data_IF_586834882355
#
_entry.id   IF_586834882355
#
_cell.length_a   1.000
_cell.length_b   1.000
_cell.length_c   1.000
_cell.angle_alpha   90.00
_cell.angle_beta   90.00
_cell.angle_gamma   90.00
#
_symmetry.space_group_name_H-M   'P 1'
#
loop_
_entity.id
_entity.type
_entity.pdbx_description
1 polymer ?
#
# COMPACT_ATOMS: atom_id res chain seq x y z
N UNK A 1 -10.95 -1.76 -7.33
CA UNK A 1 -9.58 -1.89 -7.88
C UNK A 1 -9.14 -0.32 -7.74
N UNK A 2 -7.71 -0.51 -7.21
CA UNK A 2 -6.76 0.85 -6.82
C UNK A 2 -5.79 0.59 -7.75
N UNK A 3 -6.33 1.59 -9.12
CA UNK A 3 -4.86 1.97 -10.29
C UNK A 3 -2.99 1.70 -9.69
N UNK A 4 -2.78 1.27 -10.05
CA UNK A 4 -0.86 0.94 -10.15
C UNK A 4 -0.27 2.35 -10.62
N UNK A 5 0.78 2.60 -10.41
CA UNK A 5 1.25 3.64 -10.73
C UNK A 5 1.84 3.38 -12.66
N UNK A 6 1.96 2.35 -12.82
CA UNK A 6 2.42 2.41 -14.08
C UNK A 6 1.14 2.28 -14.77
N UNK A 7 -0.23 2.11 -14.28
CA UNK A 7 -1.56 2.17 -15.00
C UNK A 7 -1.86 3.70 -15.19
N UNK A 8 -1.08 4.17 -14.14
CA UNK A 8 -1.61 5.85 -14.36
C UNK A 8 -0.82 6.48 -14.84
N UNK A 9 0.70 6.36 -15.52
CA UNK A 9 1.78 6.32 -16.26
C UNK A 9 0.95 6.45 -17.38
N UNK A 10 0.57 4.99 -17.74
CA UNK A 10 -0.01 4.93 -19.09
C UNK A 10 -1.35 6.24 -19.57
N UNK A 11 -2.05 5.94 -18.25
CA UNK A 11 -3.46 6.88 -18.59
C UNK A 11 -3.05 8.63 -18.93
N UNK A 12 -1.61 8.33 -18.41
CA UNK A 12 -0.88 10.12 -18.27
C UNK A 12 -0.46 10.36 -19.67
N UNK A 13 0.01 9.06 -20.46
CA UNK A 13 1.04 9.49 -21.75
C UNK A 13 -0.54 9.50 -22.91
N UNK A 14 -1.18 8.18 -22.90
CA UNK A 14 -2.21 8.46 -23.73
C UNK A 14 -3.34 9.93 -23.61
N UNK A 15 -2.78 10.64 -22.07
CA UNK A 15 -3.43 11.74 -22.24
C UNK A 15 -2.75 13.13 -23.07
N UNK A 16 -1.44 13.07 -22.69
CA UNK A 16 -0.46 14.04 -23.37
C UNK A 16 -0.62 13.64 -25.11
N UNK A 17 -0.71 12.15 -25.18
CA UNK A 17 -0.93 11.97 -27.25
C UNK A 17 -1.56 12.39 -27.93
N UNK A 18 -2.67 12.98 -27.24
CA UNK A 18 -4.33 13.09 -27.43
C UNK A 18 -4.71 14.52 -28.05
N UNK A 19 -3.99 14.98 -28.57
CA UNK A 19 -4.41 16.54 -29.09
C UNK A 19 -5.74 17.19 -28.78
N UNK A 20 -5.87 18.13 -28.19
CA UNK A 20 -6.88 18.93 -27.57
C UNK A 20 -8.22 19.08 -29.04
N UNK A 21 -8.99 19.34 -29.26
CA UNK A 21 -9.99 19.58 -30.17
C UNK A 21 -9.55 21.63 -30.42
N UNK A 22 -9.70 21.78 -31.71
CA UNK A 22 -9.28 23.56 -31.66
C UNK A 22 -10.18 24.14 -30.41
N UNK A 23 -11.57 23.98 -30.77
CA UNK A 23 -12.74 24.36 -29.57
C UNK A 23 -12.03 24.57 -28.41
N UNK A 24 -11.40 23.41 -27.74
CA UNK A 24 -11.40 23.22 -26.57
C UNK A 24 -9.43 23.57 -26.09
N UNK A 25 -8.89 24.11 -26.46
CA UNK A 25 -7.61 24.97 -26.39
C UNK A 25 -7.38 25.52 -25.32
N UNK A 26 -8.28 26.27 -24.65
CA UNK A 26 -8.26 26.82 -23.44
C UNK A 26 -8.17 26.57 -22.19
N UNK A 27 -8.77 26.99 -21.23
CA UNK A 27 -9.33 26.56 -19.97
C UNK A 27 -9.22 24.76 -19.56
N UNK A 28 -10.55 24.27 -20.66
CA UNK A 28 -10.00 22.45 -20.75
C UNK A 28 -8.74 22.11 -20.12
N UNK A 29 -8.02 22.54 -21.50
CA UNK A 29 -6.53 22.06 -21.87
C UNK A 29 -5.32 22.23 -20.73
N UNK A 30 -5.39 23.56 -19.92
CA UNK A 30 -5.12 24.06 -19.25
C UNK A 30 -5.16 23.28 -17.34
N UNK A 31 -6.58 23.03 -17.30
CA UNK A 31 -6.94 21.89 -16.46
C UNK A 31 -6.26 20.58 -16.45
N UNK A 32 -6.34 19.75 -18.02
CA UNK A 32 -6.07 18.51 -18.63
C UNK A 32 -4.54 18.19 -17.91
N UNK A 33 -3.96 19.26 -18.35
CA UNK A 33 -2.62 19.46 -17.83
C UNK A 33 -2.47 19.50 -16.11
N UNK A 34 -3.07 20.58 -15.44
CA UNK A 34 -2.80 20.38 -14.29
C UNK A 34 -3.21 19.00 -13.70
N UNK A 35 -4.46 18.31 -14.34
CA UNK A 35 -4.78 16.99 -13.13
C UNK A 35 -3.42 16.06 -13.92
N UNK A 36 -2.64 15.53 -15.37
CA UNK A 36 -1.39 15.84 -15.61
C UNK A 36 -0.14 15.77 -14.28
N UNK A 37 0.05 16.78 -13.98
CA UNK A 37 0.78 17.35 -13.53
C UNK A 37 0.70 16.69 -12.18
N UNK A 38 -0.27 16.65 -11.36
CA UNK A 38 -0.60 16.62 -10.16
C UNK A 38 -0.80 15.16 -9.80
N UNK A 39 -1.35 13.92 -10.89
CA UNK A 39 -1.10 12.58 -11.13
C UNK A 39 1.02 12.18 -10.88
N UNK A 40 1.06 12.94 -11.64
CA UNK A 40 2.69 12.45 -12.08
C UNK A 40 3.50 12.81 -10.65
N UNK A 41 3.08 13.70 -9.76
CA UNK A 41 3.87 13.94 -8.51
C UNK A 41 3.35 12.91 -8.08
N UNK A 42 2.06 12.02 -7.54
CA UNK A 42 1.35 11.46 -6.78
C UNK A 42 2.14 9.90 -7.05
N UNK A 43 2.45 9.73 -8.52
CA UNK A 43 3.55 8.23 -8.84
C UNK A 43 4.92 8.55 -8.71
N UNK A 44 5.62 9.54 -8.93
CA UNK A 44 6.42 9.95 -8.33
C UNK A 44 6.81 9.58 -6.85
N UNK A 45 5.90 10.12 -6.05
CA UNK A 45 6.35 9.17 -4.24
C UNK A 45 5.92 8.03 -4.16
N UNK A 46 5.32 7.44 -4.87
CA UNK A 46 4.80 5.56 -4.97
C UNK A 46 6.15 5.06 -5.61
N UNK A 47 6.79 5.63 -6.67
CA UNK A 47 7.57 5.26 -7.35
C UNK A 47 9.04 4.93 -5.92
N UNK A 48 9.46 6.30 -5.55
CA UNK A 48 10.55 6.49 -4.57
C UNK A 48 10.58 5.82 -3.06
N UNK A 49 9.19 5.53 -2.93
CA UNK A 49 8.95 4.90 -1.24
C UNK A 49 8.58 3.30 -1.63
N UNK A 50 7.28 3.23 -2.47
CA UNK A 50 6.71 2.64 -2.42
C UNK A 50 7.01 0.67 -1.92
N UNK A 51 8.04 0.25 -3.12
CA UNK A 51 9.02 -0.62 -2.68
C UNK A 51 9.33 -0.77 -0.92
N UNK A 52 10.45 0.65 -0.22
CA UNK A 52 10.68 0.10 0.95
C UNK A 52 9.05 0.00 1.57
N UNK A 53 8.12 0.84 1.54
CA UNK A 53 6.84 1.19 2.65
C UNK A 53 6.36 -0.54 2.62
N UNK A 54 6.33 -1.31 1.60
CA UNK A 54 5.74 -2.76 1.45
C UNK A 54 6.80 -3.42 2.12
N UNK A 55 8.10 -3.32 1.60
CA UNK A 55 8.94 -3.75 2.82
C UNK A 55 8.64 -3.92 4.03
N UNK A 56 8.65 -2.84 4.54
CA UNK A 56 8.82 -2.46 5.97
C UNK A 56 7.73 -2.94 6.69
N UNK A 57 6.23 -2.83 6.12
CA UNK A 57 5.20 -3.46 6.17
C UNK A 57 5.03 -4.90 6.47
N UNK A 58 5.62 -5.53 5.81
CA UNK A 58 5.47 -6.80 5.50
C UNK A 58 6.29 -7.54 6.69
N UNK A 59 7.41 -6.68 7.12
CA UNK A 59 8.40 -7.49 7.80
C UNK A 59 7.82 -6.93 9.44
N UNK A 60 6.92 -5.93 9.83
CA UNK A 60 6.38 -5.47 10.74
C UNK A 60 5.03 -6.26 10.86
N UNK A 61 4.46 -6.89 10.42
CA UNK A 61 3.37 -7.90 10.54
C UNK A 61 3.38 -9.29 10.47
N UNK A 62 4.79 -9.97 9.98
CA UNK A 62 5.53 -11.04 10.16
C UNK A 62 6.11 -10.88 11.84
N UNK A 63 7.14 -10.18 11.91
CA UNK A 63 7.02 -9.89 13.41
C UNK A 63 6.07 -9.69 14.50
N UNK A 64 5.39 -8.62 14.13
CA UNK A 64 4.01 -9.07 15.64
C UNK A 64 3.07 -10.59 15.10
N UNK A 65 2.59 -11.46 14.01
CA UNK A 65 2.56 -12.70 14.07
C UNK A 65 2.99 -13.39 14.81
N UNK A 66 4.88 -13.39 14.41
CA UNK A 66 5.78 -14.59 14.97
C UNK A 66 5.34 -14.47 16.50
N UNK A 67 5.25 -12.94 16.98
CA UNK A 67 5.37 -12.83 18.48
C UNK A 67 3.80 -13.50 19.28
N UNK A 68 3.28 -13.43 18.16
CA UNK A 68 1.65 -14.15 18.73
C UNK A 68 1.57 -15.19 18.82
N UNK A 69 2.28 -16.06 17.60
CA UNK A 69 2.52 -17.32 17.68
C UNK A 69 1.94 -18.09 18.51
N UNK A 70 3.19 -18.09 20.14
CA UNK A 70 3.16 -18.77 21.23
C UNK A 70 1.97 -19.46 21.32
N UNK A 71 1.00 -18.18 21.47
CA UNK A 71 -0.07 -17.99 22.86
C UNK A 71 -1.46 -18.44 21.86
N UNK A 72 -1.14 -18.26 20.55
CA UNK A 72 -2.80 -18.26 19.63
C UNK A 72 -2.87 -19.45 18.31
N UNK A 73 -1.44 -20.13 18.32
CA UNK A 73 -0.98 -20.93 17.31
C UNK A 73 -1.33 -20.58 15.83
N UNK A 74 -1.37 -19.81 15.22
CA UNK A 74 -1.67 -19.42 14.46
C UNK A 74 -0.73 -20.42 13.17
N UNK A 75 -1.71 -20.48 12.33
CA UNK A 75 -0.89 -21.46 11.32
C UNK A 75 0.27 -21.12 10.54
N UNK A 76 1.47 -22.05 11.55
CA UNK A 76 2.51 -21.42 11.01
C UNK A 76 2.94 -21.94 9.86
N UNK A 77 2.54 -22.18 8.91
CA UNK A 77 3.14 -22.41 7.26
C UNK A 77 3.06 -20.88 6.55
N UNK A 78 4.50 -20.46 6.52
CA UNK A 78 4.06 -19.13 5.79
C UNK A 78 4.78 -17.84 6.89
N UNK A 79 5.35 -18.17 7.68
CA UNK A 79 5.77 -17.14 8.55
C UNK A 79 7.17 -17.66 8.40
N UNK A 80 7.81 -18.45 7.82
CA UNK A 80 9.15 -18.68 7.22
C UNK A 80 9.51 -18.24 6.39
N UNK A 81 9.14 -17.84 5.57
CA UNK A 81 9.60 -17.53 4.18
C UNK A 81 10.71 -16.21 4.21
N UNK A 82 11.94 -16.91 3.66
CA UNK A 82 13.10 -15.73 4.16
C UNK A 82 12.91 -15.11 2.99
N UNK A 83 12.03 -13.87 3.32
CA UNK A 83 12.11 -12.69 2.59
C UNK A 83 11.33 -12.59 2.04
N UNK A 84 11.20 -11.13 1.17
CA UNK A 84 10.51 -11.00 -0.19
C UNK A 84 11.35 -11.33 -1.30
N UNK A 85 11.76 -12.43 -1.41
CA UNK A 85 12.54 -13.15 -2.87
C UNK A 85 12.55 -12.06 -3.74
N UNK A 86 11.21 -11.89 -4.47
CA UNK A 86 10.69 -11.44 -5.53
C UNK A 86 10.17 -9.70 -4.81
N UNK A 87 11.24 -8.58 -5.30
CA UNK A 87 10.94 -7.30 -4.72
C UNK A 87 10.19 -6.91 -5.64
N UNK A 88 9.40 -6.91 -6.59
CA UNK A 88 8.22 -5.82 -7.41
C UNK A 88 7.17 -5.93 -6.51
N UNK A 89 6.23 -4.98 -6.87
CA UNK A 89 5.51 -4.92 -6.27
C UNK A 89 4.06 -5.47 -5.71
N UNK A 90 3.76 -6.19 -6.90
CA UNK A 90 2.94 -7.16 -7.19
C UNK A 90 3.42 -8.30 -5.76
N UNK A 91 4.44 -8.42 -6.04
CA UNK A 91 4.60 -9.81 -5.42
C UNK A 91 4.77 -9.26 -3.42
N UNK A 92 5.12 -8.43 -3.24
CA UNK A 92 5.28 -7.61 -2.20
C UNK A 92 3.52 -7.83 -1.69
N UNK A 93 2.74 -6.88 -2.24
CA UNK A 93 1.54 -6.77 -2.16
C UNK A 93 0.55 -8.18 -2.20
N UNK A 94 1.04 -9.17 -2.81
CA UNK A 94 0.43 -10.44 -2.71
C UNK A 94 0.83 -11.19 -1.42
N UNK A 95 2.59 -11.04 -1.00
CA UNK A 95 2.99 -11.01 0.53
C UNK A 95 1.78 -10.49 1.38
N UNK A 96 1.89 -9.32 1.28
CA UNK A 96 1.10 -8.52 2.11
C UNK A 96 -0.78 -8.98 2.27
N UNK A 97 -1.14 -9.45 1.17
CA UNK A 97 -2.64 -10.22 1.36
C UNK A 97 -2.81 -11.06 2.33
N UNK A 98 -1.35 -12.13 2.27
CA UNK A 98 -1.42 -13.10 3.28
C UNK A 98 -1.41 -12.93 4.60
N UNK A 99 -0.52 -12.11 5.19
CA UNK A 99 -0.62 -11.24 5.80
C UNK A 99 -1.24 -10.91 7.04
N UNK A 100 -1.87 -10.08 5.78
CA UNK A 100 -3.43 -8.78 6.23
C UNK A 100 -4.44 -10.03 7.00
N UNK A 101 -4.75 -11.55 5.73
CA UNK A 101 -5.62 -12.46 6.48
C UNK A 101 -5.67 -13.10 7.55
N UNK A 102 -3.84 -13.52 7.56
CA UNK A 102 -3.44 -13.56 9.49
C UNK A 102 -3.85 -12.61 10.38
N UNK A 103 -3.35 -11.60 10.35
CA UNK A 103 -3.83 -10.33 11.55
C UNK A 103 -5.39 -10.33 11.37
N UNK A 104 -6.02 -10.94 10.55
CA UNK A 104 -7.77 -10.83 10.80
C UNK A 104 -7.66 -12.06 11.66
N UNK A 105 -7.44 -13.27 11.43
CA UNK A 105 -7.53 -13.92 12.40
C UNK A 105 -6.76 -14.29 13.96
N UNK A 106 -5.84 -13.40 13.55
CA UNK A 106 -5.02 -12.99 15.10
C UNK A 106 -6.21 -12.07 15.81
N UNK A 107 -6.14 -11.04 15.07
CA UNK A 107 -7.70 -9.97 15.79
C UNK A 107 -8.93 -10.96 16.32
N UNK A 108 -9.43 -11.59 16.04
CA UNK A 108 -10.10 -12.26 15.95
C UNK A 108 -10.27 -13.48 17.53
N UNK A 109 -9.09 -13.72 17.67
CA UNK A 109 -8.87 -14.48 18.56
C UNK A 109 -8.54 -13.84 19.68
N UNK A 110 -7.41 -12.98 19.51
CA UNK A 110 -6.84 -11.73 20.86
C UNK A 110 -8.24 -11.35 21.03
N UNK A 111 -9.29 -10.86 20.27
CA UNK A 111 -10.92 -10.10 21.00
C UNK A 111 -11.93 -11.23 21.56
N UNK A 112 -11.59 -12.61 21.20
CA UNK A 112 -12.37 -13.60 21.95
C UNK A 112 -11.64 -13.92 23.57
N UNK A 113 -10.42 -13.97 23.08
CA UNK A 113 -9.34 -13.74 24.38
C UNK A 113 -9.50 -12.38 25.50
N UNK A 114 -10.25 -11.42 25.21
CA UNK A 114 -10.07 -10.20 25.64
C UNK A 114 -8.56 -9.76 25.70
N UNK A 115 -7.77 -10.35 25.24
CA UNK A 115 -6.17 -9.91 25.38
C UNK A 115 -6.32 -7.94 24.89
N UNK A 116 -6.34 -7.36 25.65
CA UNK A 116 -6.17 -5.80 25.60
C UNK A 116 -4.82 -5.30 25.12
N UNK A 117 -3.60 -5.66 25.71
CA UNK A 117 -1.98 -5.82 24.92
C UNK A 117 -1.67 -5.56 23.80
N UNK A 118 -2.29 -7.47 23.38
CA UNK A 118 -2.23 -7.19 22.08
C UNK A 118 -3.20 -6.47 21.00
N UNK A 119 -4.57 -6.00 20.89
CA UNK A 119 -5.17 -6.08 20.30
C UNK A 119 -5.16 -4.11 20.24
N UNK A 120 -4.54 -3.76 21.33
CA UNK A 120 -3.65 -2.20 21.45
C UNK A 120 -2.76 -2.13 20.07
N UNK A 121 -1.77 -3.56 20.30
CA UNK A 121 -0.63 -3.64 19.16
C UNK A 121 -1.37 -3.67 18.05
N UNK A 122 -2.15 -4.39 17.64
CA UNK A 122 -2.67 -4.64 16.57
C UNK A 122 -3.52 -2.98 15.82
N UNK A 123 -4.20 -2.42 16.87
CA UNK A 123 -4.35 -1.19 16.57
C UNK A 123 -3.06 -0.15 15.80
N UNK A 124 -2.00 0.12 17.09
CA UNK A 124 -1.15 0.58 16.20
C UNK A 124 -0.52 0.13 15.06
N UNK A 125 0.01 -0.72 14.87
CA UNK A 125 0.35 -0.78 13.89
C UNK A 125 -0.52 -0.85 12.41
N UNK A 126 -1.80 -0.74 12.59
CA UNK A 126 -2.92 -0.03 11.48
C UNK A 126 -2.49 0.63 11.17
N UNK A 127 -2.51 1.89 12.23
CA UNK A 127 -1.87 3.41 12.04
C UNK A 127 -0.68 3.82 11.92
N UNK A 128 0.11 3.27 11.99
CA UNK A 128 1.53 3.26 11.21
C UNK A 128 1.56 2.84 9.80
N UNK A 129 1.08 1.51 9.21
CA UNK A 129 0.89 1.16 8.00
C UNK A 129 0.03 2.35 6.93
N UNK A 130 -0.61 2.48 7.71
CA UNK A 130 -1.92 3.91 7.05
C UNK A 130 -1.03 5.11 6.89
N UNK A 131 -0.61 5.18 8.09
CA UNK A 131 0.59 6.90 7.70
C UNK A 131 1.99 6.30 6.84
N UNK A 132 2.46 5.48 6.98
CA UNK A 132 3.59 5.09 5.75
C UNK A 132 3.17 4.84 4.37
N UNK A 133 1.74 4.88 4.13
CA UNK A 133 1.34 4.75 2.52
C UNK A 133 0.78 5.88 2.49
N UNK A 134 1.10 7.28 2.90
CA UNK A 134 0.09 8.37 2.72
C UNK A 134 0.74 8.67 1.66
N UNK A 135 0.19 9.43 1.28
CA UNK A 135 0.94 10.55 -0.15
C UNK A 135 0.64 12.07 0.07
N UNK A 136 1.13 12.45 -0.50
CA UNK A 136 1.34 14.40 0.06
C UNK A 136 0.80 15.04 -0.84
N UNK A 137 -0.30 15.35 -0.86
CA UNK A 137 -1.16 16.34 -2.05
C UNK A 137 0.32 17.64 -2.10
N UNK A 138 0.80 17.78 -3.54
CA UNK A 138 1.24 19.09 -4.11
C UNK A 138 0.71 20.47 -3.88
N UNK A 139 1.32 21.60 -2.73
CA UNK A 139 0.93 22.79 -2.14
C UNK A 139 0.52 23.25 -3.55
N UNK A 140 -0.71 24.01 -3.87
CA UNK A 140 -1.12 25.05 -4.83
C UNK A 140 -0.14 26.39 -4.38
#
# INVERSE_FOLDING_TARGET
MTPTAAELLQGIAMTVSTPCAPEEASLFAAGRLGIVALVSVLVMQEAERGTAVRLAENGSLRSLLASAEPHYRLLADGLSDPGDGDLTITALDAANAVLRRRLIALHVAVESANDAPRDTAILELYCHMAAARSLDLPTT
#
